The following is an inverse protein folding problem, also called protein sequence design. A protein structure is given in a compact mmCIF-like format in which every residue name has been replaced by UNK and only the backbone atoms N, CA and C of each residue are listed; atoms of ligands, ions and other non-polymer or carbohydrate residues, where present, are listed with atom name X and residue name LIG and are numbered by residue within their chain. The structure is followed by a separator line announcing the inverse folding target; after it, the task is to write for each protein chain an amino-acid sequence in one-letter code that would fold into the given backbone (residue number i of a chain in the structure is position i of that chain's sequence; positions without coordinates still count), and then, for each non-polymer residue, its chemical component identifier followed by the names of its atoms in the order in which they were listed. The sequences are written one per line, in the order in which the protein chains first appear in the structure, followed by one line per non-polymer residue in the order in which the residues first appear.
data_IF_658201907777
#
_entry.id   IF_658201907777
#
_cell.length_a   1.000
_cell.length_b   1.000
_cell.length_c   1.000
_cell.angle_alpha   90.00
_cell.angle_beta   90.00
_cell.angle_gamma   90.00
#
_symmetry.space_group_name_H-M   'P 1'
#
loop_
_entity.id
_entity.type
_entity.pdbx_description
1 polymer ?
#
# COMPACT_ATOMS: atom_id res chain seq x y z
N UNK A 1 4.36 8.99 17.49
CA UNK A 1 3.49 8.03 16.61
C UNK A 1 3.47 7.72 15.90
N UNK A 2 3.60 6.05 15.75
CA UNK A 2 4.17 5.65 13.73
C UNK A 2 2.34 5.98 12.84
N UNK A 3 2.64 7.01 11.95
CA UNK A 3 1.48 7.12 11.29
C UNK A 3 1.05 6.07 10.53
N UNK A 4 -0.29 5.65 10.26
CA UNK A 4 -0.65 4.67 9.56
C UNK A 4 -0.40 4.63 8.40
N UNK A 5 -0.52 3.21 7.75
CA UNK A 5 0.16 3.23 6.18
C UNK A 5 -1.25 2.19 5.87
N UNK A 6 -2.21 2.53 4.75
CA UNK A 6 -3.04 1.89 4.97
C UNK A 6 -3.04 1.13 2.96
N UNK A 7 -3.28 0.13 2.78
CA UNK A 7 -3.42 -0.98 1.45
C UNK A 7 -4.41 -0.60 0.98
N UNK A 8 -4.58 -0.10 0.00
CA UNK A 8 -5.77 -0.01 -1.31
C UNK A 8 -5.69 -0.78 -2.31
N UNK A 9 -6.50 -1.20 -2.85
CA UNK A 9 -6.75 -2.03 -4.09
C UNK A 9 -7.92 -1.81 -4.62
N UNK A 10 -7.60 -1.33 -5.85
CA UNK A 10 -8.30 -0.71 -7.62
C UNK A 10 -8.79 -1.78 -8.13
N UNK A 11 -9.71 -1.59 -9.26
CA UNK A 11 -9.48 -2.21 -10.59
C UNK A 11 -10.00 -1.31 -11.49
N UNK A 12 -8.79 -0.43 -12.22
CA UNK A 12 -8.52 0.52 -13.12
C UNK A 12 -9.72 0.33 -14.18
N UNK A 13 -9.26 -1.18 -14.44
CA UNK A 13 -10.14 -2.00 -15.89
C UNK A 13 -10.78 -3.43 -15.56
N UNK A 14 -11.75 -3.20 -16.00
CA UNK A 14 -12.74 -4.78 -15.90
C UNK A 14 -10.93 -5.96 -15.80
N UNK A 15 -11.15 -6.71 -14.68
CA UNK A 15 -9.84 -8.04 -14.42
C UNK A 15 -8.61 -7.26 -14.23
N UNK A 16 -8.10 -6.24 -14.28
CA UNK A 16 -6.79 -5.75 -13.84
C UNK A 16 -6.89 -4.71 -12.34
N UNK A 17 -6.28 -5.30 -11.59
CA UNK A 17 -5.82 -5.35 -10.21
C UNK A 17 -4.66 -4.37 -10.31
N UNK A 18 -4.69 -3.18 -9.20
CA UNK A 18 -3.43 -2.92 -9.01
C UNK A 18 -3.60 -2.04 -7.37
N UNK A 19 -2.45 -2.05 -6.87
CA UNK A 19 -2.45 -1.79 -5.30
C UNK A 19 -1.59 -0.46 -4.91
N UNK A 20 -1.99 -0.19 -3.86
CA UNK A 20 -1.47 1.07 -3.33
C UNK A 20 -0.80 1.50 -1.95
N UNK A 21 0.29 1.65 -1.60
CA UNK A 21 0.48 1.56 -0.02
C UNK A 21 -0.08 3.34 0.31
N UNK A 22 -0.83 3.66 1.30
CA UNK A 22 -0.72 5.52 1.52
C UNK A 22 -0.83 5.47 2.60
N UNK A 23 0.37 6.51 3.21
CA UNK A 23 1.04 7.06 4.65
C UNK A 23 -0.09 7.98 5.18
N UNK A 24 -0.79 7.71 5.67
CA UNK A 24 -1.88 8.53 6.04
C UNK A 24 -1.78 9.09 7.01
N UNK A 25 -1.82 10.65 7.21
CA UNK A 25 -1.62 11.54 9.05
C UNK A 25 -3.08 11.06 9.84
N UNK A 26 -2.96 11.41 11.22
CA UNK A 26 -3.51 11.13 12.24
C UNK A 26 -4.89 11.56 11.55
N UNK A 27 -5.45 12.66 10.96
CA UNK A 27 -6.69 13.38 9.94
C UNK A 27 -6.83 12.91 9.20
N UNK A 28 -6.22 11.32 8.62
CA UNK A 28 -6.58 11.01 7.24
C UNK A 28 -7.10 12.16 6.02
N UNK A 29 -6.36 13.27 6.31
CA UNK A 29 -6.32 14.16 5.53
C UNK A 29 -5.31 14.30 3.91
N UNK A 30 -4.23 13.68 4.25
CA UNK A 30 -3.10 13.85 3.41
C UNK A 30 -2.64 12.50 2.86
N UNK A 31 -3.59 11.49 2.41
CA UNK A 31 -2.65 10.46 2.45
C UNK A 31 -1.19 10.74 0.53
N UNK A 32 -0.04 10.23 1.55
CA UNK A 32 0.58 10.24 0.80
C UNK A 32 1.07 8.74 0.16
N UNK A 33 1.25 8.71 -0.84
CA UNK A 33 1.66 7.63 -1.64
C UNK A 33 3.05 7.29 -1.02
N UNK A 34 3.50 6.14 -0.76
CA UNK A 34 4.72 5.41 -0.49
C UNK A 34 5.51 4.18 -1.72
N UNK A 35 4.10 3.79 -1.92
CA UNK A 35 4.75 2.94 -3.03
C UNK A 35 3.36 2.23 -3.67
N UNK A 36 3.31 1.65 -5.04
CA UNK A 36 2.23 0.73 -5.56
C UNK A 36 2.60 -0.19 -6.40
N UNK A 37 2.08 -0.89 -6.91
CA UNK A 37 2.11 -2.11 -7.67
C UNK A 37 3.31 -1.73 -9.00
N UNK A 38 4.03 -2.18 -9.00
CA UNK A 38 4.80 -1.68 -10.54
C UNK A 38 4.01 -2.41 -11.77
N UNK A 39 2.98 -3.43 -11.70
CA UNK A 39 2.55 -3.80 -12.35
C UNK A 39 0.87 -4.16 -12.16
N UNK A 40 -0.20 -4.14 -12.51
CA UNK A 40 -1.52 -5.00 -11.97
C UNK A 40 -1.32 -6.26 -12.39
N UNK A 41 -2.26 -6.73 -11.49
CA UNK A 41 -2.67 -8.40 -11.18
C UNK A 41 -3.85 -8.74 -12.19
N UNK A 42 -4.08 -9.94 -12.68
CA UNK A 42 -5.45 -10.35 -13.34
C UNK A 42 -6.53 -10.78 -12.34
N UNK A 43 -6.56 -10.54 -11.17
CA UNK A 43 -6.81 -10.92 -9.82
C UNK A 43 -7.00 -10.13 -8.60
N UNK A 44 -7.95 -10.07 -7.88
CA UNK A 44 -7.92 -8.75 -6.90
C UNK A 44 -6.92 -10.21 -5.91
N UNK A 45 -6.94 -11.14 -5.43
CA UNK A 45 -6.22 -12.48 -4.23
C UNK A 45 -4.63 -11.67 -4.50
N UNK A 46 -4.56 -11.90 -6.09
CA UNK A 46 -3.15 -11.58 -6.41
C UNK A 46 -2.51 -10.34 -6.12
N UNK A 47 -3.55 -8.97 -6.23
CA UNK A 47 -2.98 -8.12 -5.74
C UNK A 47 -2.97 -7.94 -4.56
N UNK A 48 -3.88 -7.93 -3.74
CA UNK A 48 -3.86 -8.30 -2.04
C UNK A 48 -2.64 -8.87 -1.25
N UNK A 49 -2.07 -10.39 -2.25
CA UNK A 49 -0.99 -10.47 -1.53
C UNK A 49 0.42 -10.07 -1.71
N UNK A 50 0.48 -9.04 -3.06
CA UNK A 50 1.47 -8.87 -3.31
C UNK A 50 1.13 -7.51 -2.65
N UNK A 51 0.15 -6.59 -2.32
CA UNK A 51 0.03 -5.66 -1.86
C UNK A 51 0.16 -5.54 -0.35
N UNK A 52 -0.34 -6.72 0.12
CA UNK A 52 0.47 -7.22 1.82
C UNK A 52 1.86 -7.13 2.33
N UNK A 53 2.11 -7.99 1.10
CA UNK A 53 3.73 -8.31 1.41
C UNK A 53 4.38 -6.86 1.28
N UNK A 54 4.13 -6.21 0.33
CA UNK A 54 4.17 -4.90 0.33
C UNK A 54 4.87 -3.60 2.22
N UNK A 55 3.35 -4.03 2.29
CA UNK A 55 2.68 -3.32 3.31
C UNK A 55 3.54 -3.75 4.35
N UNK A 56 3.97 -4.87 5.20
CA UNK A 56 4.96 -5.65 6.01
C UNK A 56 5.86 -5.07 5.75
N UNK A 57 6.31 -4.94 4.39
CA UNK A 57 8.22 -4.70 4.21
C UNK A 57 7.79 -3.11 5.04
N UNK A 58 7.34 -2.21 4.09
CA UNK A 58 7.03 -0.97 4.91
C UNK A 58 7.18 -0.24 6.37
N UNK A 59 5.93 -1.31 7.32
CA UNK A 59 5.74 -1.38 8.52
C UNK A 59 6.97 -1.46 9.11
N UNK A 60 8.09 -2.34 8.71
CA UNK A 60 9.57 -2.57 9.13
C UNK A 60 10.41 -1.49 8.50
N UNK A 61 10.27 -1.05 7.84
CA UNK A 61 11.31 0.11 7.55
C UNK A 61 10.65 1.57 8.18
N UNK A 62 9.66 1.68 8.66
CA UNK A 62 9.29 2.73 9.25
C UNK A 62 8.93 2.78 10.13
N UNK A 63 9.14 1.62 11.22
CA UNK A 63 9.68 1.20 12.25
C UNK A 63 10.86 0.89 13.05
N UNK A 64 12.22 1.06 12.12
CA UNK A 64 13.42 1.38 12.08
C UNK A 64 13.82 2.30 12.08
N UNK A 65 14.43 2.91 13.83
CA UNK A 65 14.70 4.11 14.05
C UNK A 65 16.05 4.42 12.68
N UNK A 66 16.19 5.97 12.14
CA UNK A 66 17.01 6.09 11.28
C UNK A 66 17.99 6.53 11.85
N UNK A 67 19.28 5.88 11.58
CA UNK A 67 20.44 5.37 12.44
C UNK A 67 21.56 6.34 12.17
#
# INVERSE_FOLDING_TARGET
MTQPIELLVVEPAPGSFVWRLLLTDDQGGNARVLRMAPDPADSYEEALASGQAALHSEIRRHAAPAS
#
